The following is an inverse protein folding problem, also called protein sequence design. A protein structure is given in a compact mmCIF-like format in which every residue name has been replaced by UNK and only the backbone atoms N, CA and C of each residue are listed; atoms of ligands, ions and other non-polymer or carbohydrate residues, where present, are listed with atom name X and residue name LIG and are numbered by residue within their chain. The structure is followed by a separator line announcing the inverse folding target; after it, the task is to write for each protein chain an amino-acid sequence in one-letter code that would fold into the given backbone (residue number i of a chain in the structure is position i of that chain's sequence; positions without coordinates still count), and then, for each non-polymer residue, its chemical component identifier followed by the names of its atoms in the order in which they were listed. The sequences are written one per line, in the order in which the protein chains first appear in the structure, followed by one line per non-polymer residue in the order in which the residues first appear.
data_IF_172787675576
#
_entry.id   IF_172787675576
#
_cell.length_a   1.000
_cell.length_b   1.000
_cell.length_c   1.000
_cell.angle_alpha   90.00
_cell.angle_beta   90.00
_cell.angle_gamma   90.00
#
_symmetry.space_group_name_H-M   'P 1'
#
loop_
_entity.id
_entity.type
_entity.pdbx_description
1 polymer ?
#
# COMPACT_ATOMS: atom_id res chain seq x y z
N UNK A 1 16.69 12.57 -15.26
CA UNK A 1 15.40 11.84 -14.35
C UNK A 1 14.72 13.52 -14.45
N UNK A 2 13.64 14.50 -15.40
CA UNK A 2 13.01 15.26 -15.51
C UNK A 2 12.98 15.92 -14.50
N UNK A 3 12.61 17.21 -14.28
CA UNK A 3 12.77 18.22 -13.01
C UNK A 3 11.20 18.39 -13.25
N UNK A 4 10.80 18.15 -14.08
CA UNK A 4 8.94 18.51 -14.33
C UNK A 4 8.37 17.28 -13.22
N UNK A 5 9.03 16.05 -13.06
CA UNK A 5 8.33 15.06 -12.85
C UNK A 5 8.54 15.21 -11.23
N UNK A 6 9.69 15.54 -10.68
CA UNK A 6 9.82 15.92 -9.41
C UNK A 6 9.01 16.97 -8.55
N UNK A 7 8.88 17.51 -9.18
CA UNK A 7 7.56 19.21 -8.71
C UNK A 7 6.13 18.51 -9.04
N UNK A 8 6.01 17.49 -9.93
CA UNK A 8 4.75 17.14 -9.98
C UNK A 8 4.65 15.80 -8.49
N UNK A 9 5.39 15.02 -8.14
CA UNK A 9 5.83 13.92 -7.63
C UNK A 9 5.67 14.87 -6.01
N UNK A 10 6.45 16.02 -5.91
CA UNK A 10 6.37 16.95 -4.80
C UNK A 10 4.55 17.39 -4.42
N UNK A 11 3.66 17.57 -5.52
CA UNK A 11 3.08 18.61 -5.07
C UNK A 11 1.65 17.42 -5.33
N UNK A 12 1.93 15.75 -5.30
CA UNK A 12 0.97 14.89 -5.12
C UNK A 12 1.48 14.34 -3.39
N UNK A 13 2.63 14.06 -2.96
CA UNK A 13 2.75 14.04 -1.95
C UNK A 13 2.30 14.96 -0.55
N UNK A 14 2.57 16.25 -1.41
CA UNK A 14 1.68 17.33 -0.18
C UNK A 14 0.12 17.13 -0.10
N UNK A 15 -0.28 16.71 -1.11
CA UNK A 15 -2.03 16.66 -0.94
C UNK A 15 -2.42 15.73 -0.20
N UNK A 16 -1.67 14.75 -0.78
CA UNK A 16 -1.69 13.26 0.08
C UNK A 16 -1.51 13.20 1.57
N UNK A 17 -0.04 13.86 1.84
CA UNK A 17 -0.14 13.91 3.18
C UNK A 17 -1.06 14.72 4.12
N UNK A 18 -1.82 15.57 3.75
CA UNK A 18 -3.06 16.66 4.31
C UNK A 18 -4.04 15.85 4.37
N UNK A 19 -4.34 14.76 3.61
CA UNK A 19 -5.86 13.86 3.28
C UNK A 19 -5.02 12.53 4.22
N UNK A 20 -4.08 11.86 4.12
CA UNK A 20 -3.55 11.30 5.92
C UNK A 20 -4.00 12.44 7.04
N UNK A 21 -3.18 13.22 7.27
CA UNK A 21 -3.22 13.77 8.61
C UNK A 21 -4.68 14.33 8.74
N UNK A 22 -5.93 14.67 8.08
CA UNK A 22 -6.84 14.69 8.00
C UNK A 22 -7.79 13.47 8.84
N UNK A 23 -7.54 12.33 8.10
CA UNK A 23 -8.16 10.90 8.25
C UNK A 23 -7.83 10.86 10.00
N UNK A 24 -5.80 10.88 10.01
CA UNK A 24 -5.60 10.55 11.39
C UNK A 24 -6.33 11.28 12.47
N UNK A 25 -6.65 12.87 12.39
CA UNK A 25 -7.44 13.88 13.17
C UNK A 25 -8.62 13.17 13.57
N UNK A 26 -9.69 12.68 12.56
CA UNK A 26 -10.94 12.34 12.89
C UNK A 26 -10.73 10.90 13.97
N UNK A 27 -9.86 9.74 14.44
CA UNK A 27 -9.68 9.18 14.63
C UNK A 27 -9.51 9.37 16.15
N UNK A 28 -8.95 10.66 16.74
CA UNK A 28 -8.47 11.10 17.57
C UNK A 28 -9.32 11.81 18.61
N UNK A 29 -10.30 12.06 17.73
CA UNK A 29 -11.47 13.37 18.68
C UNK A 29 -12.82 12.21 19.08
N UNK A 30 -12.85 10.88 18.68
CA UNK A 30 -14.18 9.79 19.00
C UNK A 30 -13.61 9.04 21.00
N UNK A 31 -12.55 9.22 21.32
CA UNK A 31 -12.23 8.74 22.62
C UNK A 31 -11.96 9.60 23.50
N UNK A 32 -12.10 10.74 23.33
CA UNK A 32 -12.86 11.98 24.68
C UNK A 32 -13.50 11.41 25.36
N UNK A 33 -14.31 10.69 25.96
CA UNK A 33 -15.28 11.20 27.32
C UNK A 33 -15.61 9.56 27.85
N UNK A 34 -14.66 9.33 28.71
CA UNK A 34 -14.99 8.41 30.69
C UNK A 34 -13.82 9.06 31.13
N UNK A 35 -14.47 9.28 31.98
CA UNK A 35 -13.80 9.90 33.20
C UNK A 35 -13.55 9.04 34.46
N UNK A 36 -12.44 9.36 34.83
CA UNK A 36 -11.55 8.33 36.19
C UNK A 36 -11.83 7.25 36.88
N UNK A 37 -10.92 6.47 37.13
CA UNK A 37 -10.22 6.20 38.75
C UNK A 37 -9.34 5.80 38.67
N UNK A 38 -8.22 6.07 39.29
CA UNK A 38 -6.81 5.27 40.36
C UNK A 38 -6.64 4.35 39.73
N UNK A 39 -5.83 3.46 39.38
CA UNK A 39 -4.40 3.00 39.76
C UNK A 39 -2.93 2.85 38.54
N UNK A 40 -2.18 3.14 39.92
CA UNK A 40 -0.57 3.09 39.65
C UNK A 40 -0.13 1.50 39.25
N UNK A 41 0.52 1.83 38.16
CA UNK A 41 1.46 0.63 37.79
C UNK A 41 0.99 0.07 36.48
N UNK A 42 1.50 0.25 35.37
CA UNK A 42 1.88 -0.48 34.31
C UNK A 42 1.73 0.40 32.88
N UNK A 43 2.73 1.48 32.47
CA UNK A 43 2.65 1.81 31.20
C UNK A 43 3.50 1.23 30.12
N UNK A 44 3.09 0.04 30.01
CA UNK A 44 3.69 -0.71 29.03
C UNK A 44 3.05 0.36 27.66
N UNK A 45 3.78 1.17 27.11
CA UNK A 45 3.44 1.89 25.55
C UNK A 45 3.06 0.79 24.68
N UNK A 46 1.82 -0.09 24.78
CA UNK A 46 1.23 -0.50 23.41
C UNK A 46 1.49 0.39 22.31
N UNK A 47 2.79 0.07 21.67
CA UNK A 47 3.07 0.24 20.36
C UNK A 47 1.91 0.39 19.45
N UNK A 48 1.38 1.58 19.18
CA UNK A 48 -0.07 1.87 18.08
C UNK A 48 0.38 0.85 16.72
N UNK A 49 0.00 -0.34 16.48
CA UNK A 49 0.44 -1.32 15.30
C UNK A 49 -0.14 -0.34 14.12
N UNK A 50 1.16 -0.40 13.69
CA UNK A 50 0.55 0.43 12.27
C UNK A 50 -0.05 -0.67 11.43
N UNK A 51 -1.40 0.35 10.65
CA UNK A 51 -2.05 -0.14 9.98
C UNK A 51 -2.63 0.63 8.69
N UNK A 52 -1.86 1.85 8.55
CA UNK A 52 -1.82 2.54 7.30
C UNK A 52 -0.55 2.41 6.22
N UNK A 53 -0.73 2.74 5.10
CA UNK A 53 0.86 2.40 4.24
C UNK A 53 1.46 4.50 4.46
N UNK A 54 2.60 4.58 4.40
CA UNK A 54 2.69 6.07 4.68
C UNK A 54 2.90 6.46 3.27
N UNK A 55 2.77 8.34 3.29
CA UNK A 55 2.93 8.49 1.24
C UNK A 55 4.21 8.35 1.03
N UNK A 56 5.39 8.15 1.54
CA UNK A 56 6.02 6.85 0.36
C UNK A 56 5.76 5.69 -0.16
N UNK A 57 5.32 5.03 0.89
CA UNK A 57 4.83 3.61 0.67
C UNK A 57 3.87 3.94 -0.72
N UNK A 58 2.62 4.84 -0.70
CA UNK A 58 1.93 5.01 -1.84
C UNK A 58 3.16 5.69 -2.91
N UNK A 59 3.72 6.34 -3.07
CA UNK A 59 4.54 6.84 -3.86
C UNK A 59 4.97 5.58 -4.91
N UNK A 60 5.81 4.78 -3.72
CA UNK A 60 6.34 3.41 -4.05
C UNK A 60 5.23 2.52 -5.24
N UNK A 61 4.07 2.41 -4.77
CA UNK A 61 3.34 1.89 -5.88
C UNK A 61 3.01 2.92 -6.58
N UNK A 62 2.62 3.88 -6.90
CA UNK A 62 2.27 4.99 -7.67
C UNK A 62 3.17 4.74 -9.26
N UNK A 63 4.86 4.86 -8.85
CA UNK A 63 5.68 4.66 -9.20
C UNK A 63 5.99 3.03 -10.39
N UNK A 64 5.03 2.35 -9.47
CA UNK A 64 5.17 0.79 -10.54
C UNK A 64 4.11 0.54 -11.13
N UNK A 65 2.76 1.05 -11.17
CA UNK A 65 2.31 1.16 -11.90
C UNK A 65 1.60 1.97 -12.94
N UNK A 66 2.23 2.74 -12.66
CA UNK A 66 2.55 4.03 -13.84
C UNK A 66 0.73 4.97 -13.57
N UNK A 67 0.67 6.08 -14.77
CA UNK A 67 -0.64 6.57 -14.63
C UNK A 67 -1.36 7.08 -15.78
N UNK A 68 -2.37 6.65 -16.45
CA UNK A 68 -3.30 7.01 -17.02
C UNK A 68 -4.83 7.44 -16.60
N UNK A 69 -4.61 8.68 -17.31
CA UNK A 69 -5.99 10.00 -17.24
C UNK A 69 -6.97 9.21 -18.46
N UNK A 70 -6.91 8.49 -18.91
CA UNK A 70 -8.10 7.98 -20.02
C UNK A 70 -7.83 6.66 -19.53
N UNK A 71 -9.34 5.78 -19.53
CA UNK A 71 -9.73 4.48 -19.49
C UNK A 71 -8.86 3.84 -20.81
N UNK A 72 -8.26 2.61 -20.13
CA UNK A 72 -7.71 1.27 -21.22
C UNK A 72 -7.98 0.21 -21.23
N UNK A 73 -7.62 -0.49 -22.25
CA UNK A 73 -8.28 -2.51 -21.65
C UNK A 73 -6.68 -2.77 -21.09
N UNK A 74 -6.82 -3.08 -19.80
CA UNK A 74 -5.53 -3.87 -19.36
C UNK A 74 -5.40 -5.58 -20.52
N UNK A 75 -4.28 -6.27 -19.87
CA UNK A 75 -3.44 -7.55 -20.17
C UNK A 75 -4.60 -8.46 -20.18
N UNK A 76 -6.14 -8.26 -19.28
CA UNK A 76 -7.00 -9.25 -19.06
C UNK A 76 -8.31 -8.39 -19.53
N UNK A 77 -7.75 -7.51 -20.62
CA UNK A 77 -9.11 -7.12 -21.50
C UNK A 77 -10.28 -6.20 -20.21
N UNK A 78 -9.39 -5.70 -19.11
CA UNK A 78 -10.30 -5.48 -18.24
C UNK A 78 -10.67 -3.95 -18.26
N UNK A 79 -11.25 -2.86 -18.84
CA UNK A 79 -11.43 -1.25 -18.64
C UNK A 79 -10.59 -0.94 -17.32
N UNK A 80 -9.45 -0.14 -17.16
CA UNK A 80 -8.75 0.48 -16.51
C UNK A 80 -8.44 1.67 -16.54
N UNK A 81 -8.43 2.46 -15.31
CA UNK A 81 -7.85 4.22 -15.49
C UNK A 81 -7.01 4.34 -13.92
N UNK A 82 -6.67 5.64 -13.69
CA UNK A 82 -5.33 5.86 -13.12
C UNK A 82 -4.29 5.05 -12.73
N UNK A 83 -4.00 4.76 -11.68
CA UNK A 83 -3.24 3.48 -11.75
C UNK A 83 -3.60 2.10 -11.14
N UNK A 84 -4.54 2.03 -12.14
CA UNK A 84 -4.62 0.34 -12.12
C UNK A 84 -6.14 0.24 -11.47
N UNK A 85 -7.21 1.38 -11.27
CA UNK A 85 -8.04 1.17 -10.93
C UNK A 85 -9.32 0.59 -11.93
N UNK A 86 -9.93 -0.61 -11.55
CA UNK A 86 -10.85 -0.92 -12.13
C UNK A 86 -12.74 -0.82 -12.08
N UNK A 87 -12.40 -0.26 -11.13
CA UNK A 87 -14.10 -0.45 -10.09
C UNK A 87 -13.65 1.36 -9.12
N UNK A 88 -14.28 2.34 -9.18
CA UNK A 88 -14.61 3.37 -8.90
C UNK A 88 -14.92 2.92 -7.16
N UNK A 89 -14.63 4.07 -6.40
CA UNK A 89 -15.20 4.22 -4.94
C UNK A 89 -16.84 3.93 -4.66
N UNK A 90 -17.60 4.56 -5.97
CA UNK A 90 -19.44 3.98 -5.82
C UNK A 90 -19.35 3.01 -6.05
N UNK A 91 -18.80 2.03 -6.49
CA UNK A 91 -18.89 0.35 -7.09
C UNK A 91 -19.27 0.36 -8.57
N UNK A 92 -19.10 1.61 -9.32
CA UNK A 92 -19.54 1.52 -11.06
C UNK A 92 -17.82 0.84 -11.36
N UNK A 93 -17.95 -0.05 -12.32
CA UNK A 93 -16.96 0.10 -12.88
C UNK A 93 -16.50 0.77 -14.12
N UNK A 94 -15.12 0.78 -14.11
CA UNK A 94 -14.33 1.94 -15.02
C UNK A 94 -15.10 1.10 -16.77
N UNK A 95 -15.50 2.10 -17.42
CA UNK A 95 -15.70 1.73 -18.84
C UNK A 95 -15.14 2.54 -20.30
N UNK A 96 -15.35 2.09 -21.11
CA UNK A 96 -14.88 2.96 -22.19
C UNK A 96 -14.92 4.16 -22.48
N UNK A 97 -13.60 5.43 -22.63
CA UNK A 97 -13.72 6.23 -22.60
C UNK A 97 -14.45 7.10 -21.57
N UNK A 98 -14.20 6.58 -20.17
CA UNK A 98 -13.83 7.55 -19.15
C UNK A 98 -12.95 7.93 -19.49
N UNK A 99 -12.47 9.29 -18.15
CA UNK A 99 -11.62 10.58 -18.29
C UNK A 99 -11.46 10.61 -16.53
N UNK A 100 -10.24 11.12 -16.04
CA UNK A 100 -9.85 11.33 -14.97
C UNK A 100 -9.00 12.40 -14.84
N UNK A 101 -9.12 12.97 -13.56
CA UNK A 101 -7.78 14.02 -13.22
C UNK A 101 -7.01 13.59 -12.37
N UNK A 102 -5.36 13.91 -12.35
CA UNK A 102 -4.70 13.51 -11.37
C UNK A 102 -5.58 13.47 -9.97
N UNK A 103 -5.91 14.21 -9.63
CA UNK A 103 -6.52 14.75 -8.71
C UNK A 103 -7.19 13.06 -8.26
N UNK A 104 -8.03 12.40 -8.99
CA UNK A 104 -9.35 11.52 -9.03
C UNK A 104 -8.43 10.40 -9.49
N UNK A 105 -7.29 10.13 -10.09
CA UNK A 105 -6.58 9.34 -10.10
C UNK A 105 -6.23 8.66 -8.59
N UNK A 106 -5.51 9.89 -7.89
CA UNK A 106 -4.81 9.79 -6.61
C UNK A 106 -6.04 9.22 -5.70
N UNK A 107 -7.43 9.77 -5.72
CA UNK A 107 -8.46 9.09 -4.58
C UNK A 107 -8.78 7.89 -4.87
N UNK A 108 -8.61 7.37 -6.03
CA UNK A 108 -9.40 6.20 -6.53
C UNK A 108 -7.81 4.91 -6.35
N UNK A 109 -6.86 5.33 -6.36
CA UNK A 109 -5.54 4.61 -5.48
C UNK A 109 -5.89 4.34 -4.24
N UNK A 110 -6.13 5.72 -3.25
CA UNK A 110 -5.99 5.94 -1.59
C UNK A 110 -7.11 4.91 -1.16
N UNK A 111 -8.60 4.77 -2.21
CA UNK A 111 -9.50 3.83 -1.85
C UNK A 111 -8.86 2.52 -2.26
N UNK A 112 -8.37 1.98 -3.26
CA UNK A 112 -7.67 0.80 -3.49
C UNK A 112 -6.93 0.17 -2.45
N UNK A 113 -5.98 1.11 -2.00
CA UNK A 113 -5.16 0.30 -1.06
C UNK A 113 -5.64 0.18 0.55
N UNK A 114 -6.86 0.52 0.79
CA UNK A 114 -7.49 0.28 2.25
C UNK A 114 -8.08 -0.58 2.15
N UNK A 115 -8.10 -1.73 1.05
CA UNK A 115 -8.16 -3.21 1.38
C UNK A 115 -7.25 -4.17 2.12
N UNK A 116 -6.03 -3.83 0.88
CA UNK A 116 -4.53 -4.30 1.20
C UNK A 116 -4.42 -4.01 2.35
N UNK A 117 -4.22 -2.75 2.87
CA UNK A 117 -3.69 -2.08 4.20
C UNK A 117 -5.03 -3.28 5.28
N UNK A 118 -5.64 -3.05 5.32
CA UNK A 118 -6.90 -4.12 6.00
C UNK A 118 -6.44 -5.40 5.90
N UNK A 119 -5.97 -5.81 5.04
CA UNK A 119 -5.50 -7.54 4.74
C UNK A 119 -4.09 -7.47 5.04
N UNK A 120 -3.31 -6.72 5.04
CA UNK A 120 -2.03 -6.50 5.92
C UNK A 120 -1.70 -6.64 7.30
N UNK A 121 -2.81 -5.92 7.90
CA UNK A 121 -2.75 -5.72 8.94
C UNK A 121 -3.42 -6.74 9.56
N UNK A 122 -4.15 -7.25 9.44
CA UNK A 122 -5.22 -8.50 9.81
C UNK A 122 -4.07 -9.67 9.87
N UNK A 123 -3.06 -10.11 8.35
CA UNK A 123 -2.14 -11.25 8.39
C UNK A 123 -0.91 -10.52 8.82
N UNK A 124 -0.79 -9.67 10.00
CA UNK A 124 0.55 -10.12 10.09
C UNK A 124 0.33 -9.53 11.96
N UNK A 125 1.02 -10.85 12.58
CA UNK A 125 0.67 -11.20 13.78
C UNK A 125 1.81 -10.54 14.67
N UNK A 126 2.94 -9.91 14.23
CA UNK A 126 4.30 -9.41 14.91
C UNK A 126 4.27 -7.65 14.44
N UNK A 127 5.28 -7.40 15.62
CA UNK A 127 5.27 -5.20 15.25
C UNK A 127 6.01 -5.27 13.72
N UNK A 128 6.02 -4.63 13.33
CA UNK A 128 6.43 -4.53 12.02
C UNK A 128 6.86 -2.74 11.92
N UNK A 129 8.21 -2.21 11.56
CA UNK A 129 8.16 -0.71 11.45
C UNK A 129 7.57 -0.14 10.38
N UNK A 130 7.43 0.99 9.46
CA UNK A 130 6.51 1.53 8.82
C UNK A 130 7.03 1.22 7.77
N UNK A 131 8.29 0.96 7.49
CA UNK A 131 9.12 0.69 5.78
C UNK A 131 8.47 -1.06 5.62
N UNK A 132 8.79 -1.53 6.72
CA UNK A 132 8.33 -3.29 6.36
C UNK A 132 6.84 -3.16 6.12
N UNK A 133 6.09 -2.23 6.85
CA UNK A 133 4.28 -1.81 6.41
C UNK A 133 4.46 -2.04 4.84
N UNK A 134 4.59 -0.55 4.67
CA UNK A 134 4.52 -0.49 2.91
C UNK A 134 5.07 -1.13 2.37
N UNK A 135 6.29 -1.90 2.14
CA UNK A 135 6.76 -3.00 1.28
C UNK A 135 5.54 -4.18 1.06
N UNK A 136 5.26 -4.74 2.19
CA UNK A 136 4.16 -5.62 2.61
C UNK A 136 3.30 -5.36 1.92
N UNK A 137 2.60 -4.08 1.79
CA UNK A 137 1.30 -3.18 1.42
C UNK A 137 1.55 -3.34 -0.15
N UNK A 138 2.66 -2.52 -0.70
CA UNK A 138 3.21 -3.15 -2.03
C UNK A 138 3.15 -4.13 -2.69
N UNK A 139 3.78 -5.13 -2.46
CA UNK A 139 3.80 -6.76 -2.68
C UNK A 139 2.63 -6.94 -2.40
N UNK A 140 1.45 -7.16 -1.62
CA UNK A 140 0.04 -7.44 -1.39
C UNK A 140 -0.79 -6.84 -3.27
N UNK A 141 -0.33 -5.62 -2.83
CA UNK A 141 -0.94 -5.01 -4.33
C UNK A 141 -0.94 -5.65 -5.51
N UNK A 142 0.54 -5.66 -5.59
CA UNK A 142 1.30 -6.61 -6.92
C UNK A 142 0.34 -7.90 -7.09
N UNK A 143 0.80 -8.83 -6.12
CA UNK A 143 0.40 -10.23 -6.06
C UNK A 143 -1.17 -10.86 -5.76
N UNK A 144 -1.56 -9.70 -5.31
CA UNK A 144 -2.94 -10.16 -4.51
C UNK A 144 -3.14 -10.61 -2.78
N UNK A 145 -4.23 -10.18 -2.08
CA UNK A 145 -4.85 -10.68 -1.12
C UNK A 145 -4.16 -12.16 -0.48
N UNK A 146 -4.85 -13.05 -1.46
CA UNK A 146 -4.94 -14.15 -1.34
C UNK A 146 -3.48 -15.10 -1.28
N UNK A 147 -2.79 -14.72 -2.21
CA UNK A 147 -1.07 -15.07 -2.47
C UNK A 147 -0.23 -14.76 -1.35
N UNK A 148 -0.53 -13.29 -1.00
CA UNK A 148 0.27 -12.67 0.16
C UNK A 148 -0.24 -13.67 1.54
N UNK A 149 -1.49 -13.78 2.02
CA UNK A 149 -2.10 -14.19 3.15
C UNK A 149 -1.13 -16.15 3.11
N UNK A 150 -1.22 -16.82 1.60
CA UNK A 150 -0.65 -17.87 1.75
C UNK A 150 0.27 -18.04 1.65
N UNK A 151 1.21 -17.35 1.72
CA UNK A 151 2.73 -17.07 1.37
C UNK A 151 3.79 -17.25 2.60
N UNK A 152 4.99 -17.93 1.95
CA UNK A 152 5.88 -18.64 2.87
C UNK A 152 6.81 -17.26 3.11
N UNK A 153 6.50 -16.00 2.76
CA UNK A 153 6.89 -14.59 3.46
C UNK A 153 6.05 -14.34 4.81
N UNK A 154 4.54 -14.59 4.56
CA UNK A 154 4.15 -14.31 6.03
C UNK A 154 4.49 -15.03 6.57
N UNK A 155 4.46 -16.57 6.84
CA UNK A 155 4.87 -17.54 7.39
C UNK A 155 6.00 -17.07 8.80
N UNK A 156 7.10 -17.16 7.49
CA UNK A 156 8.71 -16.28 8.17
C UNK A 156 8.23 -14.93 9.32
N UNK A 157 7.60 -14.22 8.71
CA UNK A 157 7.35 -12.79 9.38
C UNK A 157 6.69 -13.11 10.88
N UNK A 158 5.91 -13.52 10.66
CA UNK A 158 4.76 -14.43 11.79
C UNK A 158 5.67 -15.70 12.89
N UNK A 159 6.31 -15.43 12.31
CA UNK A 159 7.89 -16.23 13.36
C UNK A 159 8.79 -15.78 14.01
N UNK A 160 8.81 -14.20 13.48
CA UNK A 160 9.82 -13.52 13.99
C UNK A 160 11.16 -13.18 12.97
N UNK A 161 11.10 -14.34 12.12
CA UNK A 161 12.61 -14.30 11.25
C UNK A 161 12.35 -13.35 9.89
N UNK A 162 12.70 -12.10 10.52
CA UNK A 162 12.71 -11.09 9.06
C UNK A 162 13.72 -11.33 8.04
N UNK A 163 14.60 -11.92 8.32
CA UNK A 163 15.78 -12.34 7.43
C UNK A 163 14.97 -13.24 6.47
N UNK A 164 14.09 -14.58 6.77
CA UNK A 164 14.15 -15.27 6.01
C UNK A 164 12.81 -14.51 4.68
N UNK A 165 11.55 -13.89 5.60
CA UNK A 165 10.51 -13.29 5.38
C UNK A 165 10.99 -11.97 4.14
N UNK A 166 12.52 -11.55 4.52
CA UNK A 166 12.76 -10.97 3.46
C UNK A 166 13.37 -11.34 1.82
N UNK A 167 13.62 -12.78 2.12
CA UNK A 167 14.57 -13.41 1.13
C UNK A 167 13.06 -14.29 0.42
N UNK A 168 11.76 -14.30 0.94
CA UNK A 168 10.96 -14.32 -0.14
C UNK A 168 10.41 -13.34 -0.99
N UNK A 169 10.49 -11.82 -1.63
CA UNK A 169 10.38 -11.28 -1.85
C UNK A 169 10.64 -11.81 -3.54
N UNK A 170 12.16 -12.43 -3.45
CA UNK A 170 12.80 -12.40 -4.47
C UNK A 170 11.70 -13.72 -5.57
N UNK A 171 10.72 -14.63 -4.53
CA UNK A 171 10.10 -15.60 -5.30
C UNK A 171 9.19 -15.55 -6.39
N UNK A 172 8.15 -13.79 -6.19
CA UNK A 172 7.71 -13.31 -7.22
C UNK A 172 7.93 -12.65 -8.38
N UNK A 173 9.01 -13.03 -8.77
CA UNK A 173 9.34 -12.65 -10.08
C UNK A 173 9.34 -12.69 -11.25
N UNK A 174 7.90 -13.93 -11.12
CA UNK A 174 7.49 -14.16 -12.61
C UNK A 174 6.17 -14.30 -13.14
N UNK A 175 5.69 -14.07 -14.19
CA UNK A 175 4.59 -13.66 -14.80
C UNK A 175 4.54 -15.00 -15.90
N UNK A 176 3.20 -15.79 -16.11
CA UNK A 176 3.46 -17.09 -17.08
C UNK A 176 4.73 -17.98 -17.01
N UNK A 177 5.07 -18.62 -16.09
CA UNK A 177 6.10 -18.76 -15.70
C UNK A 177 7.77 -18.49 -15.96
N UNK A 178 7.38 -17.40 -16.54
CA UNK A 178 8.95 -16.82 -17.21
C UNK A 178 9.02 -15.92 -16.12
N UNK A 179 10.19 -15.03 -15.92
CA UNK A 179 11.24 -14.42 -15.14
C UNK A 179 10.85 -13.09 -15.82
N UNK A 180 10.14 -12.40 -15.47
CA UNK A 180 10.03 -10.47 -15.87
C UNK A 180 11.22 -9.69 -15.16
N UNK A 181 11.71 -9.07 -15.96
CA UNK A 181 12.82 -7.90 -15.74
C UNK A 181 12.40 -6.93 -14.59
N UNK A 182 10.87 -6.82 -14.67
CA UNK A 182 9.98 -5.17 -13.87
C UNK A 182 9.84 -5.59 -13.10
N UNK A 183 9.30 -6.85 -12.75
CA UNK A 183 9.08 -8.21 -11.34
C UNK A 183 10.72 -8.25 -10.93
N UNK A 184 11.56 -8.41 -10.93
CA UNK A 184 12.72 -8.44 -9.98
C UNK A 184 13.04 -7.05 -9.92
N UNK A 185 13.16 -6.15 -10.58
CA UNK A 185 13.25 -4.46 -9.99
C UNK A 185 12.46 -4.17 -9.18
N UNK A 186 11.19 -4.58 -9.27
CA UNK A 186 10.13 -4.29 -7.86
C UNK A 186 10.49 -5.01 -7.05
N UNK A 187 10.73 -6.23 -7.09
CA UNK A 187 10.70 -6.81 -5.75
C UNK A 187 12.42 -6.25 -4.96
N UNK A 188 13.24 -6.10 -6.09
CA UNK A 188 14.47 -5.81 -5.42
C UNK A 188 14.46 -4.32 -4.23
N UNK A 189 13.33 -3.44 -5.04
CA UNK A 189 12.85 -2.16 -4.18
C UNK A 189 12.52 -2.37 -3.13
N UNK A 190 11.20 -3.07 -2.73
CA UNK A 190 10.58 -3.56 -2.18
C UNK A 190 11.14 -4.23 -1.14
N UNK A 191 12.34 -5.64 -1.16
CA UNK A 191 12.92 -5.86 -0.22
C UNK A 191 13.74 -4.77 0.28
N UNK A 192 14.35 -4.38 -0.54
CA UNK A 192 15.54 -3.11 -0.15
C UNK A 192 14.83 -1.97 1.16
N UNK A 193 13.01 -1.51 1.05
CA UNK A 193 12.78 -0.87 2.06
C UNK A 193 11.87 -1.67 3.25
N UNK A 194 12.06 -2.79 3.02
CA UNK A 194 11.54 -3.85 3.85
C UNK A 194 12.80 -4.14 5.35
N UNK A 195 13.88 -3.98 4.22
CA UNK A 195 15.34 -4.02 5.35
C UNK A 195 15.77 -2.71 6.08
N UNK A 196 14.98 -1.75 5.86
CA UNK A 196 15.32 -0.31 6.18
C UNK A 196 14.83 0.69 7.41
#
# INVERSE_FOLDING_TARGET
MNSFWSKLISAVTHTLLNELKKNQSKDQTDIATATDDNDSNNIGFAQDKISHISPAGVELICNFEGLSLEAYLDSANIWTIGYGTTIYPNGQRVSQNDQCTLKQAQEFMLHDLQRFEKAVARAVQVSVNQNQFDALVSLTYNIGISAFQSSTLLKYLNAVDFKSASDQFDVWIKSGGKTVQGLVNRRAIEKAKFLS
#
